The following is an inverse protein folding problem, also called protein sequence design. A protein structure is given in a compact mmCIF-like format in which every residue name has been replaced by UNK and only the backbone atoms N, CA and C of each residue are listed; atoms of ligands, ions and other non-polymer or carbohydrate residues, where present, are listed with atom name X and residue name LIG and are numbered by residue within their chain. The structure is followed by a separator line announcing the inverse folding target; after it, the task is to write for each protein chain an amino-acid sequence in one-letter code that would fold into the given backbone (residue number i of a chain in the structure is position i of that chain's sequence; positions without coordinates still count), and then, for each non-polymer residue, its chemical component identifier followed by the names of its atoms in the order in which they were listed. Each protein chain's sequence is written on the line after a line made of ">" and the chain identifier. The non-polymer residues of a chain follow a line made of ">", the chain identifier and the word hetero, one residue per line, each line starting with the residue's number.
data_IF_275185933048
#
_entry.id   IF_275185933048
#
_cell.length_a   1.000
_cell.length_b   1.000
_cell.length_c   1.000
_cell.angle_alpha   90.00
_cell.angle_beta   90.00
_cell.angle_gamma   90.00
#
_symmetry.space_group_name_H-M   'P 1'
#
loop_
_entity.id
_entity.type
_entity.pdbx_description
1 polymer ?
#
# COMPACT_ATOMS: atom_id res chain seq x y z
N UNK A 1 -3.74 12.21 -15.96
CA UNK A 1 -4.19 11.20 -14.88
C UNK A 1 -4.26 9.54 -15.23
N UNK A 2 -3.24 9.07 -14.75
CA UNK A 2 -3.63 7.54 -15.11
C UNK A 2 -4.35 6.57 -14.88
N UNK A 3 -4.40 5.68 -15.24
CA UNK A 3 -6.11 4.97 -15.07
C UNK A 3 -5.47 3.75 -14.28
N UNK A 4 -6.17 3.42 -12.95
CA UNK A 4 -5.27 2.25 -11.55
C UNK A 4 -5.61 0.81 -12.14
N UNK A 5 -6.08 0.53 -13.52
CA UNK A 5 -6.57 -0.78 -14.11
C UNK A 5 -7.65 -1.49 -13.30
N UNK A 6 -7.78 -2.94 -13.08
CA UNK A 6 -8.96 -3.73 -12.63
C UNK A 6 -8.67 -3.82 -11.18
N UNK A 7 -8.94 -3.18 -10.49
CA UNK A 7 -8.36 -3.81 -8.24
C UNK A 7 -8.86 -5.45 -8.68
N UNK A 8 -8.14 -5.72 -7.28
CA UNK A 8 -7.12 -5.20 -6.82
C UNK A 8 -5.73 -5.02 -6.82
N UNK A 9 -5.43 -3.92 -6.61
CA UNK A 9 -3.77 -3.34 -7.33
C UNK A 9 -3.28 -2.97 -6.42
N UNK A 10 -2.28 -3.33 -5.94
CA UNK A 10 -1.15 -2.45 -5.42
C UNK A 10 -0.52 -1.00 -5.83
N UNK A 11 -0.62 -0.04 -5.65
CA UNK A 11 -0.64 1.27 -6.44
C UNK A 11 0.94 1.99 -5.77
N UNK A 12 1.63 2.86 -6.92
CA UNK A 12 2.97 3.37 -6.80
C UNK A 12 2.40 4.51 -7.27
N UNK A 13 2.34 5.94 -6.28
CA UNK A 13 1.71 7.04 -6.94
C UNK A 13 3.43 8.33 -6.87
N UNK A 14 3.26 9.09 -7.74
CA UNK A 14 4.11 9.84 -8.01
C UNK A 14 3.27 11.20 -8.15
N UNK A 15 4.06 11.81 -7.56
CA UNK A 15 3.50 12.99 -7.88
C UNK A 15 4.80 14.03 -8.15
N UNK A 16 5.30 14.30 -9.17
CA UNK A 16 6.22 15.54 -9.72
C UNK A 16 5.84 16.76 -9.75
N UNK A 17 6.70 17.89 -8.40
CA UNK A 17 6.26 18.83 -8.43
C UNK A 17 7.25 20.42 -9.12
N UNK A 18 8.55 19.95 -10.19
CA UNK A 18 9.01 20.50 -10.69
C UNK A 18 9.80 21.79 -10.32
N UNK A 19 10.93 21.67 -9.63
CA UNK A 19 11.89 22.73 -8.87
C UNK A 19 11.03 22.36 -7.38
N UNK A 20 10.33 21.37 -6.98
CA UNK A 20 10.09 21.50 -5.46
C UNK A 20 10.24 19.65 -4.99
N UNK A 21 10.45 19.18 -4.21
CA UNK A 21 10.49 17.57 -3.74
C UNK A 21 8.82 17.28 -4.39
N UNK A 22 9.42 16.09 -4.79
CA UNK A 22 8.60 15.41 -5.24
C UNK A 22 7.77 14.49 -4.84
N UNK A 23 6.50 14.17 -4.22
CA UNK A 23 5.68 13.44 -3.43
C UNK A 23 5.64 11.83 -3.75
N UNK A 24 5.55 10.59 -3.25
CA UNK A 24 5.10 9.68 -3.64
C UNK A 24 5.01 8.75 -2.65
N UNK A 25 4.14 7.50 -2.80
CA UNK A 25 3.55 6.81 -1.78
C UNK A 25 3.79 5.56 -2.37
N UNK A 26 3.34 4.04 -1.55
CA UNK A 26 2.83 2.87 -2.33
C UNK A 26 0.95 2.82 -1.68
N UNK A 27 0.29 2.70 -2.29
CA UNK A 27 -1.02 2.62 -1.61
C UNK A 27 -1.72 0.80 -2.24
N UNK A 28 -2.58 0.66 -0.77
CA UNK A 28 -3.25 -0.46 -0.27
C UNK A 28 -4.98 0.04 -0.78
N UNK A 29 -5.25 1.25 -0.87
CA UNK A 29 -6.86 1.97 -0.82
C UNK A 29 -7.52 0.60 -1.86
N UNK A 30 -6.85 0.67 -3.09
CA UNK A 30 -7.33 -0.46 -4.58
C UNK A 30 -7.21 -1.77 -3.86
N UNK A 31 -7.14 -2.02 -3.00
CA UNK A 31 -6.66 -3.64 -2.29
C UNK A 31 -5.07 -4.03 -2.62
N UNK A 32 -4.69 -5.28 -2.50
CA UNK A 32 -3.41 -6.00 -2.93
C UNK A 32 -3.21 -6.86 -3.64
N UNK A 33 -2.00 -6.74 -4.63
CA UNK A 33 -1.79 -8.41 -5.63
C UNK A 33 -0.23 -8.49 -5.26
N UNK A 34 0.54 -7.40 -5.19
CA UNK A 34 1.97 -8.04 -5.32
C UNK A 34 3.06 -7.08 -4.72
N UNK A 35 3.65 -7.33 -3.89
CA UNK A 35 4.66 -6.19 -3.08
C UNK A 35 5.47 -5.31 -4.15
N UNK A 36 5.60 -4.28 -3.56
CA UNK A 36 6.47 -3.49 -4.12
C UNK A 36 7.54 -2.41 -3.56
N UNK A 37 8.64 -2.57 -4.15
CA UNK A 37 9.61 -1.39 -3.39
C UNK A 37 9.46 -0.31 -4.27
N UNK A 38 10.05 1.25 -3.09
CA UNK A 38 10.50 2.18 -4.11
C UNK A 38 11.79 2.93 -3.44
N UNK A 39 12.80 2.90 -4.63
CA UNK A 39 14.11 3.82 -4.69
C UNK A 39 14.36 4.47 -5.65
N UNK A 40 14.49 6.11 -4.92
CA UNK A 40 14.85 7.11 -5.42
C UNK A 40 16.23 7.04 -5.82
N UNK A 41 16.13 7.56 -6.74
CA UNK A 41 18.00 7.36 -6.98
C UNK A 41 18.96 9.13 -6.28
N UNK A 42 18.73 8.84 -4.68
CA UNK A 42 19.25 9.81 -3.54
C UNK A 42 19.94 9.20 -2.88
N UNK A 43 21.10 9.18 -1.89
CA UNK A 43 21.11 8.56 -0.81
C UNK A 43 20.75 8.85 0.43
N UNK A 44 19.06 9.17 0.62
CA UNK A 44 18.39 9.26 2.31
C UNK A 44 17.51 8.40 2.27
N UNK A 45 17.89 7.33 3.21
CA UNK A 45 16.97 6.14 3.57
C UNK A 45 15.70 6.62 3.99
N UNK A 46 14.82 7.88 4.23
CA UNK A 46 13.95 8.73 4.29
C UNK A 46 12.87 8.60 3.45
N UNK A 47 13.97 8.68 2.19
CA UNK A 47 13.16 8.32 1.07
C UNK A 47 12.45 7.50 0.44
N UNK A 48 12.66 5.81 1.33
CA UNK A 48 13.28 4.55 0.39
C UNK A 48 11.79 4.04 1.23
N UNK A 49 10.67 3.53 0.44
CA UNK A 49 9.27 2.81 0.56
C UNK A 49 9.94 1.17 0.58
N UNK A 50 9.96 0.55 1.03
CA UNK A 50 10.50 -0.93 1.83
C UNK A 50 9.31 -1.27 1.46
N UNK A 51 9.42 -3.10 0.87
CA UNK A 51 8.22 -3.72 0.54
C UNK A 51 7.90 -4.26 2.22
N UNK A 52 6.15 -4.86 2.04
CA UNK A 52 5.67 -5.14 3.55
C UNK A 52 6.70 -6.15 3.93
N UNK A 53 6.57 -6.28 5.17
CA UNK A 53 6.69 -7.41 6.31
C UNK A 53 6.37 -8.35 6.26
N UNK A 54 5.46 -8.41 5.88
CA UNK A 54 4.49 -10.07 5.99
C UNK A 54 3.43 -9.94 4.69
N UNK A 55 3.33 -11.84 4.31
CA UNK A 55 2.46 -11.73 2.68
C UNK A 55 1.11 -11.70 2.81
N UNK A 56 0.50 -10.24 2.57
CA UNK A 56 -0.54 -9.94 2.60
C UNK A 56 -1.99 -10.84 2.42
N UNK A 57 -1.39 -11.55 0.98
CA UNK A 57 -2.49 -13.05 0.67
C UNK A 57 -2.40 -14.34 1.78
N UNK A 58 -1.31 -14.69 2.57
CA UNK A 58 -1.55 -14.96 3.35
C UNK A 58 -2.19 -14.73 4.77
N UNK A 59 -2.08 -13.23 5.09
CA UNK A 59 -3.35 -12.74 5.97
C UNK A 59 -4.49 -12.36 5.68
N UNK A 60 -5.06 -12.83 4.13
CA UNK A 60 -6.04 -12.12 3.49
C UNK A 60 -7.40 -12.67 4.33
N UNK A 61 -7.94 -12.14 5.39
CA UNK A 61 -9.55 -12.38 5.48
C UNK A 61 -10.72 -13.08 4.07
N UNK A 62 -10.99 -14.30 4.32
CA UNK A 62 -11.58 -14.76 3.51
C UNK A 62 -13.18 -14.11 2.59
N UNK A 63 -13.75 -13.27 3.01
CA UNK A 63 -14.80 -12.20 2.43
C UNK A 63 -13.73 -11.06 1.42
N UNK A 64 -12.11 -10.83 1.44
CA UNK A 64 -11.21 -10.02 0.84
C UNK A 64 -10.62 -11.15 -0.32
N UNK A 65 -10.40 -12.45 -0.32
CA UNK A 65 -9.77 -13.24 -0.55
C UNK A 65 -10.18 -12.89 -2.41
N UNK A 66 -9.10 -12.65 -3.31
CA UNK A 66 -9.40 -12.88 -4.65
C UNK A 66 -8.66 -14.20 -4.89
N UNK A 67 -9.25 -15.54 -5.27
CA UNK A 67 -8.80 -16.78 -5.50
C UNK A 67 -8.85 -16.72 -7.19
N UNK A 68 -7.96 -17.88 -7.80
CA UNK A 68 -7.44 -18.58 -9.00
C UNK A 68 -8.13 -19.67 -9.25
N UNK A 69 -8.42 -20.56 -10.34
CA UNK A 69 -8.86 -21.88 -10.31
C UNK A 69 -8.37 -22.90 -9.22
N UNK A 70 -7.53 -23.16 -8.68
CA UNK A 70 -6.63 -23.90 -7.88
C UNK A 70 -7.26 -23.20 -6.67
N UNK A 71 -7.73 -21.91 -6.11
CA UNK A 71 -8.37 -21.98 -4.82
C UNK A 71 -7.32 -21.41 -4.20
N UNK A 72 -6.54 -20.83 -5.04
CA UNK A 72 -5.01 -20.00 -4.06
C UNK A 72 -4.97 -18.65 -3.92
N UNK A 73 -5.13 -18.10 -3.15
CA UNK A 73 -5.32 -16.71 -3.15
C UNK A 73 -4.14 -15.96 -3.70
N UNK A 74 -4.73 -14.86 -4.73
CA UNK A 74 -3.67 -13.92 -5.86
C UNK A 74 -4.08 -12.74 -5.51
N UNK A 75 -4.99 -12.27 -4.37
CA UNK A 75 -5.05 -11.06 -4.12
C UNK A 75 -5.66 -10.70 -3.59
N UNK A 76 -5.78 -9.41 -2.52
CA UNK A 76 -6.49 -9.22 -1.63
C UNK A 76 -7.26 -8.18 -1.72
N UNK A 77 -8.76 -7.85 -1.57
CA UNK A 77 -9.74 -6.71 -2.10
C UNK A 77 -9.41 -5.72 -0.61
N UNK A 78 -9.61 -4.49 -0.62
CA UNK A 78 -9.70 -3.03 0.69
C UNK A 78 -11.27 -3.44 0.53
N UNK A 79 -11.41 -3.49 2.21
CA UNK A 79 -12.50 -3.51 2.92
C UNK A 79 -13.47 -2.32 1.87
N UNK A 80 -13.11 -1.11 1.43
CA UNK A 80 -13.85 -0.59 0.23
C UNK A 80 -14.43 -0.94 -0.87
N UNK A 81 -13.61 -1.88 -1.75
CA UNK A 81 -13.63 -2.99 -3.00
C UNK A 81 -14.66 -4.12 -2.36
N UNK A 82 -14.84 -4.41 -1.20
CA UNK A 82 -15.62 -5.83 -0.77
C UNK A 82 -16.96 -5.34 -0.80
N UNK A 83 -17.25 -4.22 0.16
CA UNK A 83 -18.29 -3.83 0.90
C UNK A 83 -18.82 -2.38 0.13
N UNK A 84 -18.50 -1.87 -0.84
CA UNK A 84 -18.98 -0.48 -1.10
C UNK A 84 -19.03 0.35 0.23
N UNK A 85 -18.92 0.21 1.70
CA UNK A 85 -19.39 1.18 2.74
C UNK A 85 -19.13 2.59 2.70
N UNK A 86 -19.35 3.19 2.81
CA UNK A 86 -18.76 4.67 3.00
C UNK A 86 -17.98 4.56 3.90
N UNK A 87 -17.60 3.64 5.33
CA UNK A 87 -16.94 4.16 6.25
C UNK A 87 -15.24 3.27 5.76
N UNK A 88 -15.57 2.53 4.98
CA UNK A 88 -14.32 2.02 4.56
C UNK A 88 -13.67 2.54 3.14
N UNK A 89 -14.66 3.34 2.44
CA UNK A 89 -14.27 4.21 1.63
C UNK A 89 -13.98 5.43 1.72
N UNK A 90 -14.36 5.71 3.23
CA UNK A 90 -14.12 7.63 3.26
C UNK A 90 -14.80 8.53 2.58
N UNK A 91 -16.36 7.99 2.26
CA UNK A 91 -17.23 8.55 1.49
C UNK A 91 -18.13 9.44 2.44
N UNK A 92 -18.82 10.60 1.60
CA UNK A 92 -19.83 11.34 2.50
C UNK A 92 -19.36 11.91 3.66
N UNK A 93 -20.57 10.86 5.20
CA UNK A 93 -20.32 11.62 5.97
C UNK A 93 -18.54 11.48 6.66
N UNK A 94 -17.82 10.33 6.32
CA UNK A 94 -16.58 9.43 6.65
C UNK A 94 -15.66 10.38 5.60
N UNK A 95 -15.94 11.34 5.05
CA UNK A 95 -15.05 12.03 4.19
C UNK A 95 -13.56 12.67 4.31
N UNK A 96 -13.39 12.76 5.54
CA UNK A 96 -12.61 13.28 6.84
C UNK A 96 -11.63 12.72 7.32
N UNK A 97 -10.37 12.85 7.42
CA UNK A 97 -9.40 12.32 8.58
C UNK A 97 -10.20 12.08 10.18
N UNK A 98 -11.20 13.25 10.37
CA UNK A 98 -11.85 13.05 11.92
C UNK A 98 -12.98 11.80 11.79
N UNK A 99 -13.36 11.53 10.79
CA UNK A 99 -14.29 10.73 10.97
C UNK A 99 -14.27 9.40 9.98
N UNK A 100 -13.32 9.24 8.67
CA UNK A 100 -12.81 7.88 8.79
C UNK A 100 -11.86 7.46 9.02
N UNK A 101 -11.88 6.30 10.38
CA UNK A 101 -11.01 5.59 11.02
C UNK A 101 -10.65 4.21 10.63
N UNK A 102 -9.61 3.69 11.05
CA UNK A 102 -9.09 2.63 10.37
C UNK A 102 -10.36 1.46 10.86
N UNK A 103 -10.21 0.83 9.73
CA UNK A 103 -10.77 -0.47 10.00
C UNK A 103 -10.24 -1.60 10.96
N UNK A 104 -10.87 -2.61 10.86
CA UNK A 104 -10.20 -4.07 11.02
C UNK A 104 -9.41 -4.40 9.95
N UNK A 105 -10.04 -4.39 8.41
CA UNK A 105 -9.17 -4.56 7.45
C UNK A 105 -7.77 -3.99 7.03
N UNK A 106 -8.17 -2.47 7.23
CA UNK A 106 -7.34 -1.75 7.02
C UNK A 106 -6.22 -1.88 8.02
N UNK A 107 -6.15 -2.57 9.40
CA UNK A 107 -5.23 -2.58 10.19
C UNK A 107 -4.41 -4.21 9.71
N UNK A 108 -5.17 -4.95 9.22
CA UNK A 108 -4.13 -6.50 8.92
C UNK A 108 -3.43 -5.15 7.47
N UNK A 109 -3.64 -5.08 6.85
CA UNK A 109 -3.23 -4.20 5.29
C UNK A 109 -1.43 -3.26 6.07
N UNK A 110 -2.13 -2.68 7.20
CA UNK A 110 -0.92 -1.71 7.73
C UNK A 110 -0.26 -2.76 8.50
N UNK A 111 -0.07 -4.15 9.37
CA UNK A 111 -0.07 -4.46 9.90
C UNK A 111 1.56 -5.24 8.82
N UNK A 112 0.91 -5.73 7.35
CA UNK A 112 1.41 -6.62 7.18
C UNK A 112 2.38 -5.55 6.01
N UNK A 113 2.03 -4.57 5.84
CA UNK A 113 2.89 -3.10 4.86
C UNK A 113 2.45 -1.99 5.75
N UNK A 114 3.79 -1.83 6.65
CA UNK A 114 3.48 -0.23 7.38
C UNK A 114 3.61 0.73 6.74
N UNK A 115 4.69 0.54 5.50
CA UNK A 115 5.25 2.13 5.06
C UNK A 115 3.78 2.62 3.77
N UNK A 116 3.22 1.35 3.51
CA UNK A 116 1.51 1.45 2.54
C UNK A 116 0.75 2.23 3.49
N UNK A 117 -0.52 2.67 2.35
CA UNK A 117 -1.25 3.43 2.46
C UNK A 117 -2.41 2.46 2.72
N UNK A 118 -3.21 2.30 3.55
CA UNK A 118 -3.92 0.97 4.30
C UNK A 118 -5.37 1.16 4.18
N UNK A 119 -5.78 2.54 3.85
CA UNK A 119 -7.07 3.01 3.86
C UNK A 119 -6.86 4.61 3.17
N UNK A 120 -8.07 5.25 2.75
CA UNK A 120 -7.89 6.87 2.30
C UNK A 120 -7.23 7.90 3.61
N UNK A 121 -7.60 7.80 4.43
CA UNK A 121 -6.95 8.68 5.50
C UNK A 121 -5.74 7.82 6.64
N UNK A 122 -5.47 7.49 5.77
CA UNK A 122 -3.96 6.18 6.97
C UNK A 122 -3.23 7.42 7.53
N UNK A 123 -3.04 7.46 8.50
CA UNK A 123 -2.69 8.17 9.88
C UNK A 123 -1.29 6.88 10.65
N UNK A 124 -0.77 7.47 11.10
CA UNK A 124 0.97 8.52 10.48
C UNK A 124 0.94 8.57 9.09
N UNK A 125 0.79 9.14 7.99
CA UNK A 125 1.08 8.88 6.64
C UNK A 125 2.17 8.53 6.53
N UNK A 126 2.03 7.31 5.46
CA UNK A 126 3.43 7.10 4.44
C UNK A 126 3.74 7.88 3.34
N UNK A 127 3.14 8.82 2.75
CA UNK A 127 3.51 9.95 2.25
C UNK A 127 4.70 10.31 2.35
N UNK A 128 5.66 9.81 1.45
CA UNK A 128 6.94 10.40 1.80
C UNK A 128 7.28 11.94 0.41
N UNK A 129 8.22 12.92 0.85
CA UNK A 129 7.96 13.83 0.18
C UNK A 129 10.14 14.28 -0.27
N UNK A 130 10.44 13.64 -1.17
CA UNK A 130 12.02 13.70 -1.94
C UNK A 130 12.06 14.29 -3.33
N UNK A 131 12.98 15.31 -3.33
CA UNK A 131 13.57 15.64 -4.57
C UNK A 131 14.42 14.47 -5.07
N UNK A 132 13.90 13.66 -6.46
CA UNK A 132 14.58 12.54 -7.29
C UNK A 132 13.85 12.95 -8.86
N UNK A 133 14.72 12.85 -9.78
CA UNK A 133 14.77 12.85 -11.00
C UNK A 133 14.63 11.32 -11.79
N UNK A 134 15.00 10.30 -10.68
CA UNK A 134 14.83 8.61 -11.30
C UNK A 134 14.00 7.63 -9.90
N UNK A 135 13.66 7.10 -10.19
CA UNK A 135 12.62 6.13 -9.18
C UNK A 135 12.77 4.82 -9.74
N UNK A 136 13.47 3.66 -9.21
CA UNK A 136 13.12 2.30 -8.95
C UNK A 136 11.99 1.96 -8.44
N UNK A 137 11.31 1.28 -9.19
CA UNK A 137 10.27 0.14 -8.50
C UNK A 137 10.25 -1.27 -8.61
N UNK A 138 10.45 -1.87 -7.64
CA UNK A 138 10.66 -3.47 -7.43
C UNK A 138 9.71 -3.95 -7.46
N UNK A 139 9.11 -5.10 -8.44
CA UNK A 139 8.01 -5.49 -7.55
C UNK A 139 8.64 -7.01 -7.23
N UNK A 140 8.44 -7.86 -6.41
CA UNK A 140 8.36 -8.48 -5.35
C UNK A 140 10.27 -8.29 -4.57
N UNK A 141 10.30 -7.57 -4.18
CA UNK A 141 11.53 -6.83 -3.78
C UNK A 141 12.23 -8.13 -2.09
N UNK A 142 13.56 -8.30 -2.30
CA UNK A 142 13.90 -9.37 -1.62
C UNK A 142 13.83 -8.80 -0.12
N UNK A 143 12.82 -10.30 0.25
CA UNK A 143 13.17 -10.28 2.23
C UNK A 143 11.70 -9.94 2.25
N UNK A 144 10.97 -9.66 1.51
CA UNK A 144 9.29 -9.57 1.66
C UNK A 144 8.83 -10.90 1.72
N UNK A 145 7.68 -11.01 2.67
CA UNK A 145 7.17 -12.14 3.38
C UNK A 145 7.84 -13.31 4.03
N UNK A 146 9.19 -12.81 4.12
CA UNK A 146 9.51 -14.10 5.31
C UNK A 146 10.27 -13.00 6.29
N UNK A 147 9.74 -13.71 7.29
CA UNK A 147 10.15 -13.52 8.98
C UNK A 147 11.99 -13.46 8.93
N UNK A 148 12.06 -12.75 8.49
CA UNK A 148 13.97 -12.17 8.05
C UNK A 148 14.44 -11.29 9.70
N UNK A 149 14.67 -12.56 10.45
CA UNK A 149 15.50 -12.07 11.23
C UNK A 149 16.35 -10.69 10.98
N UNK A 150 16.66 -9.75 11.38
CA UNK A 150 16.98 -8.58 11.76
C UNK A 150 18.36 -8.75 12.41
N UNK A 151 19.11 -9.90 11.85
CA UNK A 151 20.51 -9.75 12.11
C UNK A 151 21.29 -8.69 11.75
N UNK A 152 21.15 -7.19 13.30
CA UNK A 152 22.42 -6.58 13.27
C UNK A 152 23.18 -7.28 13.19
N UNK A 153 24.31 -6.51 12.76
CA UNK A 153 25.67 -6.54 12.17
C UNK A 153 26.35 -5.01 12.98
#
# INVERSE_FOLDING_TARGET
>A
NGLIGTPPATLVEVSLQGGKPNYYDVSLVDGYNIPVSVTPKITNPKCLIQGCLKDVRALCPSELEVLNSKGEVVGCKSACLAFDDDRFCCRNEYGSPGKCKPSVYSKIFKDACPNYFSYAFDSPTPLVSCASSEYVITFCPYGWGGAGEHKSE
#
